data_IF_234693661333
#
_entry.id   IF_234693661333
#
_cell.length_a   1.000
_cell.length_b   1.000
_cell.length_c   1.000
_cell.angle_alpha   90.00
_cell.angle_beta   90.00
_cell.angle_gamma   90.00
#
_symmetry.space_group_name_H-M   'P 1'
#
loop_
_entity.id
_entity.type
_entity.pdbx_description
1 polymer ?
#
# COMPACT_ATOMS: atom_id res chain seq x y z
N UNK A 1 10.01 -5.76 -3.34
CA UNK A 1 9.32 -5.19 -4.43
C UNK A 1 9.99 -4.78 -5.94
N UNK A 2 8.91 -4.95 -6.59
CA UNK A 2 9.54 -4.68 -8.08
C UNK A 2 9.21 -2.91 -8.65
N UNK A 3 7.66 -2.44 -7.97
CA UNK A 3 7.22 -1.29 -8.58
C UNK A 3 6.27 -0.93 -7.59
N UNK A 4 5.63 0.49 -7.62
CA UNK A 4 4.39 0.88 -6.84
C UNK A 4 3.95 1.84 -8.50
N UNK A 5 2.68 2.02 -8.45
CA UNK A 5 2.13 2.80 -9.26
C UNK A 5 1.04 3.56 -8.53
N UNK A 6 0.53 4.66 -8.41
CA UNK A 6 -0.41 5.64 -7.87
C UNK A 6 -1.25 6.34 -8.89
N UNK A 7 -2.60 5.95 -8.98
CA UNK A 7 -3.76 7.28 -9.37
C UNK A 7 -4.40 7.57 -8.52
N UNK A 8 -4.08 9.16 -8.49
CA UNK A 8 -5.25 9.88 -7.61
C UNK A 8 -5.73 9.70 -6.57
N UNK A 9 -4.20 9.01 -6.19
CA UNK A 9 -4.00 9.00 -4.55
C UNK A 9 -3.72 10.20 -3.97
N UNK A 10 -4.59 10.57 -2.62
CA UNK A 10 -3.60 12.04 -1.97
C UNK A 10 -3.26 13.21 -3.05
N UNK A 11 -1.89 13.42 -3.45
CA UNK A 11 -1.22 14.16 -3.90
C UNK A 11 -0.81 13.51 -5.33
N UNK A 12 -0.54 12.81 -5.18
CA UNK A 12 -0.32 11.64 -6.45
C UNK A 12 -1.28 11.53 -7.32
N UNK A 13 -1.22 12.01 -8.70
CA UNK A 13 -2.42 11.86 -9.64
C UNK A 13 -2.03 11.19 -10.63
N UNK A 14 -0.77 10.60 -11.00
CA UNK A 14 -0.12 9.40 -11.48
C UNK A 14 1.37 9.28 -11.45
N UNK A 15 1.62 8.81 -10.75
CA UNK A 15 3.24 8.20 -10.24
C UNK A 15 3.40 7.05 -10.32
N UNK A 16 4.60 6.81 -10.47
CA UNK A 16 5.28 5.08 -10.75
C UNK A 16 6.35 5.47 -10.16
N UNK A 17 7.15 4.21 -9.34
CA UNK A 17 8.57 4.14 -8.76
C UNK A 17 8.76 2.51 -9.06
N UNK A 18 10.00 2.15 -9.84
CA UNK A 18 10.37 1.01 -9.72
C UNK A 18 11.75 0.87 -8.77
N UNK A 19 11.36 -0.07 -7.83
CA UNK A 19 12.66 -0.11 -6.62
C UNK A 19 14.05 -0.75 -7.73
N UNK A 20 14.48 -0.74 -6.72
CA UNK A 20 16.09 -1.79 -7.44
C UNK A 20 16.11 -2.77 -6.91
N UNK A 21 16.72 -3.70 -7.78
CA UNK A 21 16.04 -5.74 -7.80
C UNK A 21 17.54 -6.28 -7.78
N UNK A 22 18.54 -5.38 -7.26
CA UNK A 22 19.63 -6.09 -7.24
C UNK A 22 20.66 -6.51 -7.94
N UNK A 23 20.07 -5.83 -9.36
CA UNK A 23 21.72 -6.07 -10.45
C UNK A 23 22.86 -4.78 -10.26
N UNK A 24 23.76 -5.57 -10.19
CA UNK A 24 25.01 -4.80 -9.98
C UNK A 24 25.47 -4.71 -8.67
N UNK A 25 24.37 -5.76 -7.71
CA UNK A 25 24.61 -5.46 -6.18
C UNK A 25 23.60 -4.24 -5.63
N UNK A 26 23.05 -3.72 -6.73
CA UNK A 26 21.96 -2.64 -6.03
C UNK A 26 20.97 -2.87 -5.94
N UNK A 27 20.30 -3.33 -4.64
CA UNK A 27 19.16 -3.56 -3.95
C UNK A 27 18.73 -2.47 -2.73
N UNK A 28 18.65 -1.32 -2.99
CA UNK A 28 18.38 -0.06 -2.41
C UNK A 28 17.81 1.15 -3.00
N UNK A 29 16.19 1.46 -2.92
CA UNK A 29 16.17 2.48 -2.82
C UNK A 29 15.87 3.56 -2.23
N UNK A 30 16.47 5.28 -2.88
CA UNK A 30 16.30 6.01 -1.35
C UNK A 30 15.61 6.52 -1.98
N UNK A 31 14.15 7.05 -1.58
CA UNK A 31 13.40 8.40 -1.55
C UNK A 31 12.94 9.61 -0.52
N UNK A 32 14.22 10.63 -1.78
CA UNK A 32 13.96 11.97 -1.31
C UNK A 32 13.09 12.92 -1.01
N UNK A 33 13.02 13.73 -0.39
CA UNK A 33 12.33 14.96 -0.43
C UNK A 33 12.19 15.57 0.85
N UNK A 34 11.63 16.83 0.53
CA UNK A 34 11.52 17.99 2.31
C UNK A 34 10.19 17.78 2.10
N UNK A 35 10.00 17.91 3.54
CA UNK A 35 8.72 18.08 4.49
C UNK A 35 7.65 18.05 3.83
N UNK A 36 6.33 17.64 3.91
CA UNK A 36 5.18 17.83 3.41
C UNK A 36 5.01 17.40 1.94
N UNK A 37 6.29 16.63 0.89
CA UNK A 37 6.28 16.36 -0.38
C UNK A 37 5.35 14.90 -0.32
N UNK A 38 5.17 14.29 0.30
CA UNK A 38 4.55 13.12 0.68
C UNK A 38 5.26 11.86 0.97
N UNK A 39 6.32 11.92 1.42
CA UNK A 39 6.90 10.95 1.97
C UNK A 39 6.05 9.73 2.83
N UNK A 40 5.39 10.43 3.79
CA UNK A 40 4.28 9.45 4.51
C UNK A 40 3.15 8.80 4.01
N UNK A 41 2.95 10.07 2.69
CA UNK A 41 1.97 9.28 1.84
C UNK A 41 1.70 8.35 1.17
N UNK A 42 3.55 8.33 0.60
CA UNK A 42 3.67 7.20 -0.09
C UNK A 42 3.59 6.01 0.47
N UNK A 43 4.02 6.13 1.79
CA UNK A 43 3.99 5.04 2.61
C UNK A 43 2.98 4.07 3.22
N UNK A 44 2.42 5.23 3.25
CA UNK A 44 0.71 4.64 3.35
C UNK A 44 -0.20 4.01 2.59
N UNK A 45 0.33 4.47 1.14
CA UNK A 45 0.25 3.66 -0.31
C UNK A 45 -0.13 2.34 0.10
N UNK A 46 1.41 1.92 0.36
CA UNK A 46 1.29 0.33 0.42
C UNK A 46 0.61 -0.21 1.65
N UNK A 47 0.26 0.45 2.67
CA UNK A 47 -0.39 0.03 3.12
C UNK A 47 -2.30 -0.27 2.92
N UNK A 48 -2.10 0.67 2.48
CA UNK A 48 -3.80 1.02 1.67
C UNK A 48 -4.15 0.03 0.87
N UNK A 49 -3.32 -0.51 -0.35
CA UNK A 49 -2.87 -1.93 -1.51
C UNK A 49 -2.86 -2.84 -0.62
N UNK A 50 -1.99 -3.35 0.35
CA UNK A 50 -2.30 -4.45 0.87
C UNK A 50 -2.81 -4.54 2.09
N UNK A 51 -3.64 -3.73 3.06
CA UNK A 51 -4.54 -4.10 3.81
C UNK A 51 -5.74 -3.60 3.82
N UNK A 52 -6.10 -2.71 2.99
CA UNK A 52 -7.22 -1.46 2.66
C UNK A 52 -7.09 0.03 4.05
N UNK A 53 -6.01 0.07 4.54
CA UNK A 53 -6.41 1.01 5.86
C UNK A 53 -5.28 1.90 5.30
N UNK A 54 -5.58 3.13 6.04
CA UNK A 54 -4.56 4.29 5.73
C UNK A 54 -4.61 4.71 7.26
N UNK A 55 -3.62 5.57 7.85
CA UNK A 55 -3.60 6.36 8.99
C UNK A 55 -4.32 7.67 9.00
N UNK A 56 -4.55 8.19 7.73
CA UNK A 56 -5.19 9.92 8.15
C UNK A 56 -6.29 9.87 7.96
N UNK A 57 -6.27 11.01 8.83
CA UNK A 57 -7.48 11.49 9.72
C UNK A 57 -8.91 11.65 8.65
N UNK A 58 -8.48 11.93 7.85
CA UNK A 58 -9.04 12.11 6.78
C UNK A 58 -9.45 10.98 5.69
N UNK A 59 -10.95 10.48 5.67
CA UNK A 59 -10.97 9.12 5.10
C UNK A 59 -10.84 9.50 3.44
N UNK A 60 -10.72 10.40 2.69
CA UNK A 60 -10.62 10.77 1.19
C UNK A 60 -9.49 10.41 0.96
N UNK A 61 -8.97 9.57 0.21
CA UNK A 61 -7.87 9.44 -0.15
C UNK A 61 -7.80 9.96 -1.47
N UNK A 62 -8.85 10.29 -2.40
CA UNK A 62 -8.81 10.44 -3.83
C UNK A 62 -8.42 11.82 -3.79
N UNK A 63 -7.35 12.24 -4.75
CA UNK A 63 -6.97 13.51 -5.27
C UNK A 63 -7.53 14.92 -4.59
N UNK A 64 -7.35 15.84 -4.03
CA UNK A 64 -8.13 16.68 -4.09
C UNK A 64 -8.19 17.70 -4.85
N UNK A 65 -7.24 17.88 -6.21
CA UNK A 65 -7.57 18.61 -7.53
C UNK A 65 -8.77 17.60 -7.89
N UNK A 66 -8.52 16.32 -8.24
CA UNK A 66 -9.42 15.71 -9.03
C UNK A 66 -10.96 15.74 -8.30
N UNK A 67 -10.85 15.53 -7.01
CA UNK A 67 -12.00 15.64 -6.41
C UNK A 67 -13.04 17.13 -6.75
N UNK A 68 -12.12 18.22 -6.54
CA UNK A 68 -12.55 19.49 -7.16
C UNK A 68 -13.24 19.50 -8.74
N UNK A 69 -12.82 18.86 -9.23
CA UNK A 69 -12.70 18.81 -11.11
C UNK A 69 -13.98 18.08 -11.43
N UNK A 70 -14.19 16.99 -10.33
CA UNK A 70 -15.63 16.37 -10.56
C UNK A 70 -16.90 17.62 -10.92
N UNK A 71 -17.74 16.86 -11.34
CA UNK A 71 -19.08 17.10 -11.44
C UNK A 71 -19.80 16.39 -10.72
N UNK A 72 -21.14 16.51 -10.66
CA UNK A 72 -22.64 15.96 -9.97
C UNK A 72 -22.53 14.68 -10.76
N UNK A 73 -22.82 13.34 -10.07
CA UNK A 73 -23.13 11.74 -10.60
C UNK A 73 -21.68 11.59 -11.68
N UNK A 74 -20.77 12.72 -11.44
CA UNK A 74 -19.30 11.92 -12.16
C UNK A 74 -18.57 10.76 -11.01
N UNK A 75 -18.01 10.18 -11.65
CA UNK A 75 -17.41 8.53 -10.89
C UNK A 75 -15.81 9.20 -11.11
N UNK A 76 -14.80 9.23 -10.32
CA UNK A 76 -13.26 9.13 -9.95
C UNK A 76 -12.80 7.98 -9.46
N UNK A 77 -11.70 7.22 -9.76
CA UNK A 77 -10.93 6.42 -9.21
C UNK A 77 -9.71 6.41 -8.42
N UNK A 78 -9.78 5.90 -7.01
CA UNK A 78 -7.95 6.02 -6.78
C UNK A 78 -7.34 4.40 -7.31
N UNK A 79 -6.65 4.20 -7.39
CA UNK A 79 -5.48 2.52 -8.00
C UNK A 79 -4.52 2.56 -7.14
N UNK A 80 -3.97 1.81 -6.42
CA UNK A 80 -2.55 1.47 -6.46
C UNK A 80 -2.23 -0.29 -6.63
N UNK A 81 -1.48 0.30 -7.37
CA UNK A 81 -0.91 -1.57 -8.18
C UNK A 81 0.52 -1.20 -7.58
N UNK A 82 0.80 -2.44 -6.80
CA UNK A 82 2.02 -3.01 -6.34
C UNK A 82 2.67 -4.46 -6.98
N UNK A 83 3.68 -4.35 -7.30
CA UNK A 83 3.90 -5.41 -8.01
C UNK A 83 4.96 -6.05 -7.58
N UNK A 84 4.91 -7.06 -7.14
CA UNK A 84 6.16 -7.86 -6.01
C UNK A 84 6.62 -9.58 -6.39
N UNK A 85 7.89 -9.92 -5.98
CA UNK A 85 8.52 -11.25 -6.22
C UNK A 85 8.60 -11.70 -4.66
N UNK A 86 7.86 -13.07 -4.84
CA UNK A 86 7.69 -13.87 -3.58
C UNK A 86 8.27 -15.32 -3.91
N UNK A 87 9.45 -15.79 -3.18
CA UNK A 87 9.93 -16.91 -3.89
C UNK A 87 9.84 -16.83 -5.66
N UNK A 88 9.59 -18.18 -6.25
CA UNK A 88 9.81 -17.29 -8.07
C UNK A 88 8.69 -17.55 -8.68
N UNK A 89 7.58 -16.44 -7.46
CA UNK A 89 6.46 -16.00 -8.02
C UNK A 89 6.21 -14.65 -8.38
N UNK A 90 5.98 -14.01 -9.63
CA UNK A 90 5.56 -12.62 -9.46
C UNK A 90 3.97 -12.25 -9.40
N UNK A 91 4.11 -11.42 -8.19
CA UNK A 91 2.62 -11.19 -7.73
C UNK A 91 2.21 -9.65 -8.28
N UNK A 92 1.07 -9.11 -8.57
CA UNK A 92 0.80 -7.50 -8.92
C UNK A 92 -0.82 -7.61 -8.20
N UNK A 93 -0.93 -7.09 -7.24
CA UNK A 93 -1.34 -6.48 -6.39
C UNK A 93 -2.56 -5.09 -7.18
N UNK A 94 -3.89 -5.27 -6.96
CA UNK A 94 -4.45 -4.39 -7.35
C UNK A 94 -5.36 -3.56 -6.18
N UNK A 95 -5.39 -2.60 -5.69
CA UNK A 95 -6.68 -1.81 -4.94
C UNK A 95 -7.53 -0.51 -5.41
N UNK A 96 -8.77 -0.89 -5.41
CA UNK A 96 -8.95 0.54 -6.17
C UNK A 96 -10.37 0.97 -5.23
N UNK A 97 -10.70 1.93 -5.43
CA UNK A 97 -11.92 2.81 -5.07
C UNK A 97 -12.31 3.83 -5.69
N UNK A 98 -13.82 3.64 -6.17
CA UNK A 98 -14.55 4.18 -6.90
C UNK A 98 -15.13 5.54 -5.90
N UNK A 99 -15.02 6.92 -6.35
CA UNK A 99 -15.72 8.19 -5.31
C UNK A 99 -17.01 9.03 -6.65
N UNK A 100 -17.71 9.33 -5.63
CA UNK A 100 -19.06 9.88 -6.40
C UNK A 100 -19.50 11.26 -5.55
N UNK A 101 -19.40 12.13 -6.71
CA UNK A 101 -19.85 13.38 -6.22
C UNK A 101 -21.49 13.58 -6.92
N UNK A 102 -22.23 13.66 -5.11
CA UNK A 102 -23.35 13.76 -5.41
C UNK A 102 -24.16 15.39 -5.40
N UNK A 103 -24.98 15.82 -5.88
CA UNK A 103 -25.20 17.42 -6.21
C UNK A 103 -25.52 18.19 -5.32
N UNK A 104 -25.23 18.22 -3.72
CA UNK A 104 -24.70 18.46 -3.15
C UNK A 104 -23.12 18.59 -2.69
N UNK A 105 -22.49 18.52 -3.77
CA UNK A 105 -21.21 18.68 -4.09
C UNK A 105 -20.34 17.64 -2.99
N UNK A 106 -21.01 16.53 -2.20
CA UNK A 106 -20.38 15.85 -1.45
C UNK A 106 -19.71 14.59 -1.81
N UNK A 107 -18.38 14.68 -1.82
CA UNK A 107 -17.71 13.32 -2.57
C UNK A 107 -17.33 12.41 -1.48
N UNK A 108 -17.87 11.00 -2.08
CA UNK A 108 -17.84 9.96 -1.06
C UNK A 108 -17.13 8.69 -2.10
N UNK A 109 -16.45 7.49 -1.01
CA UNK A 109 -15.68 6.72 -1.47
C UNK A 109 -16.55 5.31 -1.74
N UNK A 110 -16.62 4.50 -2.59
CA UNK A 110 -17.31 3.07 -2.39
C UNK A 110 -16.49 1.98 -1.20
N UNK A 111 -16.87 0.90 -1.41
CA UNK A 111 -15.93 -0.11 -1.28
C UNK A 111 -15.29 -0.86 -1.62
N UNK A 112 -13.49 -0.68 -0.88
CA UNK A 112 -12.93 -1.27 -2.03
C UNK A 112 -12.49 -2.12 -2.43
N UNK A 113 -12.63 -2.17 -3.63
CA UNK A 113 -11.83 -3.43 -4.46
C UNK A 113 -10.30 -3.91 -4.40
N UNK A 114 -10.23 -5.55 -4.47
CA UNK A 114 -8.65 -5.69 -4.20
C UNK A 114 -8.62 -7.01 -5.12
N UNK A 115 -7.77 -6.83 -6.16
CA UNK A 115 -7.66 -7.89 -6.99
C UNK A 115 -6.08 -8.44 -6.81
N UNK A 116 -5.59 -9.50 -6.95
CA UNK A 116 -4.08 -9.99 -7.44
C UNK A 116 -4.10 -11.23 -8.35
N UNK A 117 -3.20 -10.20 -8.98
CA UNK A 117 -2.46 -11.31 -10.30
C UNK A 117 -1.57 -12.19 -9.95
N UNK A 118 -1.13 -13.29 -10.66
CA UNK A 118 -0.04 -14.20 -10.06
C UNK A 118 0.12 -14.92 -11.29
N UNK A 119 1.84 -14.43 -11.28
CA UNK A 119 2.34 -14.56 -12.72
C UNK A 119 3.72 -15.87 -12.24
N UNK A 120 3.59 -17.34 -12.24
CA UNK A 120 4.58 -17.95 -12.20
C UNK A 120 5.83 -17.98 -13.07
N UNK A 121 6.64 -19.07 -13.10
CA UNK A 121 7.78 -19.11 -13.98
C UNK A 121 7.85 -19.60 -15.17
N UNK A 122 6.82 -19.47 -15.57
CA UNK A 122 6.55 -20.13 -16.87
C UNK A 122 5.74 -19.22 -17.64
N UNK A 123 5.59 -18.06 -16.62
CA UNK A 123 4.90 -16.71 -17.44
C UNK A 123 3.29 -17.13 -17.58
N UNK A 124 2.79 -17.54 -17.02
CA UNK A 124 1.31 -17.63 -17.16
C UNK A 124 0.84 -16.68 -15.95
N UNK A 125 -0.22 -16.48 -16.34
CA UNK A 125 -0.85 -15.39 -15.51
C UNK A 125 -2.02 -15.97 -14.57
N UNK A 126 -2.32 -16.13 -13.58
CA UNK A 126 -3.65 -16.72 -13.20
C UNK A 126 -4.25 -15.55 -11.74
N UNK A 127 -5.38 -15.68 -11.16
CA UNK A 127 -5.96 -14.81 -10.63
C UNK A 127 -6.18 -15.66 -9.24
N UNK A 128 -6.08 -14.61 -8.10
CA UNK A 128 -6.46 -15.49 -6.99
C UNK A 128 -8.22 -14.86 -6.67
N UNK A 129 -8.26 -15.88 -6.00
CA UNK A 129 -9.69 -15.72 -5.85
C UNK A 129 -10.33 -14.21 -4.62
N UNK A 130 -11.57 -13.60 -4.98
CA UNK A 130 -11.60 -12.08 -4.30
C UNK A 130 -11.41 -12.76 -2.91
N UNK A 131 -11.83 -14.03 -2.23
CA UNK A 131 -12.66 -14.32 -0.68
C UNK A 131 -11.03 -14.75 -0.51
N UNK A 132 -9.96 -15.47 -1.08
CA UNK A 132 -8.89 -15.49 -0.56
C UNK A 132 -7.41 -14.75 -0.79
N UNK A 133 -7.50 -13.49 -1.55
CA UNK A 133 -6.77 -12.27 -1.83
C UNK A 133 -5.99 -11.89 -0.35
N UNK A 134 -7.19 -11.43 1.06
CA UNK A 134 -6.38 -11.29 2.33
C UNK A 134 -5.57 -12.30 2.67
N UNK A 135 -5.98 -13.51 2.27
CA UNK A 135 -5.29 -14.59 2.89
C UNK A 135 -3.93 -14.86 2.42
N UNK A 136 -3.92 -14.14 0.79
CA UNK A 136 -2.60 -14.37 0.06
C UNK A 136 -1.60 -13.63 0.63
N UNK A 137 -2.29 -12.16 1.42
CA UNK A 137 -1.60 -11.03 1.60
C UNK A 137 -0.85 -11.37 2.88
N UNK A 138 -1.72 -12.00 3.52
CA UNK A 138 -1.26 -12.32 4.99
C UNK A 138 0.44 -13.61 5.10
N UNK A 139 0.19 -14.71 3.97
CA UNK A 139 1.23 -15.53 3.41
C UNK A 139 2.37 -14.62 3.15
N UNK A 140 2.16 -13.43 2.45
CA UNK A 140 3.52 -12.87 2.05
C UNK A 140 3.93 -11.98 3.21
N UNK A 141 3.63 -11.46 3.73
CA UNK A 141 3.60 -9.94 4.70
C UNK A 141 2.34 -10.35 5.51
N UNK A 142 2.45 -10.65 7.01
CA UNK A 142 1.21 -10.78 8.13
C UNK A 142 1.58 -8.93 8.36
N UNK A 143 -0.10 -8.50 8.49
CA UNK A 143 -0.03 -7.19 8.67
C UNK A 143 0.32 -6.91 9.98
N UNK A 144 0.57 -7.73 10.79
CA UNK A 144 1.53 -7.45 12.60
C UNK A 144 2.72 -7.41 12.49
N UNK A 145 3.16 -7.44 11.08
CA UNK A 145 4.53 -7.15 10.82
C UNK A 145 4.76 -6.36 9.93
N UNK A 146 4.14 -5.67 9.45
CA UNK A 146 3.89 -4.64 8.04
C UNK A 146 4.62 -3.51 9.27
N UNK A 147 4.42 -2.82 10.26
CA UNK A 147 4.79 -1.85 11.07
C UNK A 147 6.65 -2.27 11.20
N UNK A 148 7.03 -3.31 11.02
CA UNK A 148 8.12 -3.31 10.95
C UNK A 148 9.30 -3.11 10.14
N UNK A 149 8.70 -2.99 8.59
CA UNK A 149 9.15 -2.91 7.53
C UNK A 149 8.61 -1.78 6.57
N UNK A 150 7.56 -0.78 6.97
CA UNK A 150 7.08 0.48 6.70
C UNK A 150 6.61 0.90 8.16
N UNK A 151 7.98 1.93 8.27
CA UNK A 151 7.98 2.56 9.20
C UNK A 151 8.51 3.87 8.71
N UNK A 152 8.21 5.76 8.93
CA UNK A 152 8.57 7.31 9.14
C UNK A 152 9.40 7.11 10.41
N UNK A 153 10.14 8.30 10.16
CA UNK A 153 11.04 8.67 11.19
C UNK A 153 10.62 8.66 12.77
N UNK A 154 9.02 9.17 12.68
CA UNK A 154 8.47 9.58 14.11
C UNK A 154 8.40 8.24 14.57
N UNK A 155 7.71 7.11 14.04
CA UNK A 155 8.08 6.15 14.40
C UNK A 155 8.74 5.36 15.11
N UNK A 156 10.06 5.35 14.48
CA UNK A 156 11.31 4.67 14.96
C UNK A 156 11.61 5.18 16.62
N UNK A 157 11.39 6.30 16.59
CA UNK A 157 11.58 7.07 18.00
C UNK A 157 10.53 6.42 18.85
N UNK A 158 8.94 6.23 18.48
CA UNK A 158 8.18 5.46 19.96
C UNK A 158 8.63 3.86 19.33
N UNK A 159 8.97 3.39 18.73
CA UNK A 159 9.56 1.87 18.52
C UNK A 159 10.54 1.58 19.67
N UNK A 160 11.84 2.49 19.34
CA UNK A 160 12.68 2.52 20.30
C UNK A 160 12.34 2.81 22.08
N UNK A 161 11.31 4.03 22.15
CA UNK A 161 10.80 3.80 23.53
C UNK A 161 9.97 2.68 23.95
N UNK A 162 9.19 1.87 22.95
CA UNK A 162 8.22 1.04 23.57
C UNK A 162 9.32 -0.30 23.69
N UNK A 163 10.44 -1.08 23.07
CA UNK A 163 11.45 -1.41 22.89
C UNK A 163 12.00 -1.22 24.34
N UNK A 164 12.57 -0.02 24.99
CA UNK A 164 13.41 0.20 26.12
C UNK A 164 12.01 -0.51 27.22
N UNK A 165 10.82 -0.18 27.02
CA UNK A 165 9.47 -0.41 28.18
C UNK A 165 9.25 -2.01 27.96
N UNK A 166 9.87 -3.09 27.68
CA UNK A 166 9.30 -4.39 27.53
C UNK A 166 8.30 -5.03 26.29
N UNK A 167 7.23 -4.25 27.00
CA UNK A 167 6.26 -4.52 26.28
C UNK A 167 6.17 -5.08 24.62
N UNK A 168 6.40 -4.55 23.89
CA UNK A 168 6.60 -5.10 22.74
C UNK A 168 7.09 -5.96 21.75
N UNK A 169 8.63 -6.76 22.72
CA UNK A 169 9.21 -7.81 22.46
C UNK A 169 8.24 -9.42 22.33
N UNK A 170 7.68 -9.22 23.05
CA UNK A 170 6.93 -10.61 22.66
C UNK A 170 5.60 -10.81 21.46
N UNK A 171 5.38 -8.95 21.29
CA UNK A 171 4.61 -9.54 19.80
C UNK A 171 5.40 -9.47 18.58
N UNK A 172 6.98 -8.89 18.44
CA UNK A 172 7.83 -9.58 17.60
C UNK A 172 7.93 -10.94 17.30
N UNK A 173 7.94 -11.11 18.54
CA UNK A 173 8.53 -13.13 19.08
C UNK A 173 7.67 -13.89 17.83
N UNK A 174 6.14 -13.25 18.59
CA UNK A 174 4.95 -14.25 18.88
C UNK A 174 4.75 -14.06 16.30
N UNK A 175 5.00 -12.54 16.00
CA UNK A 175 4.92 -12.58 14.61
C UNK A 175 5.91 -13.28 13.72
N UNK A 176 6.94 -13.67 14.30
CA UNK A 176 8.17 -13.68 13.40
C UNK A 176 7.93 -15.33 13.60
N UNK A 177 7.67 -16.09 14.77
CA UNK A 177 7.26 -17.34 14.77
C UNK A 177 6.13 -18.08 13.80
N UNK A 178 5.13 -16.89 13.45
CA UNK A 178 4.07 -17.08 12.58
C UNK A 178 4.57 -17.20 10.79
N UNK A 179 6.11 -16.70 10.89
CA UNK A 179 6.63 -16.96 9.67
C UNK A 179 7.20 -17.96 9.32
N UNK A 180 7.91 -19.06 10.38
CA UNK A 180 8.78 -19.92 10.37
C UNK A 180 7.74 -21.54 10.50
#
# INVERSE_FOLDING_TARGET
LKSIKLENFRQFRNESIDFAQGEGGKNVTIIIGENGTGKTTFAQAFFWCLYGETEFSDKIILNKMVATDMTPESEEKVRVTLTLRHGEVDYTLIREQVYRKDYSNNVKGDNTVFDIAVKDASGNTSYVKKSQCEAEVKSILPKELSRYFFFDGERIEKMSKDISTGKKATDFAEAVKGLL
#
